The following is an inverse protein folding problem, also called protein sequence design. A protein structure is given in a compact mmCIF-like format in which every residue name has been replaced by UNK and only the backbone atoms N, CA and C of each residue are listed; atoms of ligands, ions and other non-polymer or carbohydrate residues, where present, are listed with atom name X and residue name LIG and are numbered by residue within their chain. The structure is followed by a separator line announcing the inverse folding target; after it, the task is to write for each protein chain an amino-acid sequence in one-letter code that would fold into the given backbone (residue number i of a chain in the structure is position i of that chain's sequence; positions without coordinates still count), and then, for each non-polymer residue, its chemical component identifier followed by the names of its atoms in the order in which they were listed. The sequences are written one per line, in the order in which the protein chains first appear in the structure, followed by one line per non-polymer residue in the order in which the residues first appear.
data_IF_753402365604
#
_entry.id   IF_753402365604
#
_cell.length_a   1.000
_cell.length_b   1.000
_cell.length_c   1.000
_cell.angle_alpha   90.00
_cell.angle_beta   90.00
_cell.angle_gamma   90.00
#
_symmetry.space_group_name_H-M   'P 1'
#
loop_
_entity.id
_entity.type
_entity.pdbx_description
1 polymer ?
#
# COMPACT_ATOMS: atom_id res chain seq x y z
N UNK A 1 39.96 -14.95 -30.67
CA UNK A 1 38.76 -15.29 -29.50
C UNK A 1 38.82 -13.32 -29.35
N UNK A 2 37.55 -13.14 -30.16
CA UNK A 2 37.03 -12.37 -30.87
C UNK A 2 35.91 -11.40 -29.82
N UNK A 3 35.70 -12.42 -28.48
CA UNK A 3 34.66 -11.69 -27.14
C UNK A 3 35.52 -12.23 -26.22
N UNK A 4 35.96 -11.19 -25.18
CA UNK A 4 35.99 -11.49 -23.58
C UNK A 4 35.63 -12.25 -22.73
N UNK A 5 34.85 -13.29 -23.29
CA UNK A 5 33.90 -14.46 -22.42
C UNK A 5 32.12 -13.00 -22.33
N UNK A 6 32.24 -12.14 -23.06
CA UNK A 6 30.96 -11.77 -23.36
C UNK A 6 29.71 -12.98 -23.31
N UNK A 7 28.44 -12.70 -22.72
CA UNK A 7 27.07 -13.27 -22.72
C UNK A 7 26.36 -12.43 -23.84
N UNK A 8 26.45 -13.33 -24.77
CA UNK A 8 25.61 -12.80 -25.60
C UNK A 8 23.92 -13.67 -25.84
N UNK A 9 23.14 -13.00 -25.70
CA UNK A 9 21.59 -13.35 -25.81
C UNK A 9 21.05 -12.88 -27.72
N UNK A 10 20.28 -13.68 -27.85
CA UNK A 10 19.41 -13.73 -29.31
C UNK A 10 18.23 -13.72 -28.83
N UNK A 11 17.47 -12.40 -29.54
CA UNK A 11 15.91 -12.42 -28.90
C UNK A 11 15.38 -12.43 -30.28
N UNK A 12 14.09 -12.24 -30.64
CA UNK A 12 13.22 -12.30 -32.25
C UNK A 12 12.67 -10.67 -31.83
N UNK A 13 12.77 -10.03 -32.98
CA UNK A 13 12.46 -8.50 -33.13
C UNK A 13 10.76 -8.62 -33.68
N UNK A 14 10.32 -7.66 -32.94
CA UNK A 14 9.19 -7.33 -33.12
C UNK A 14 8.69 -5.70 -33.31
N UNK A 15 7.58 -5.54 -33.97
CA UNK A 15 7.09 -4.33 -34.58
C UNK A 15 6.46 -3.65 -33.14
N UNK A 16 5.55 -4.68 -32.55
CA UNK A 16 4.96 -4.38 -31.83
C UNK A 16 5.82 -4.23 -30.35
N UNK A 17 5.51 -3.14 -29.70
CA UNK A 17 6.56 -2.76 -28.33
C UNK A 17 6.45 -3.64 -27.13
N UNK A 18 5.21 -4.18 -27.29
CA UNK A 18 4.45 -5.34 -26.39
C UNK A 18 5.48 -6.47 -25.84
N UNK A 19 5.25 -7.25 -27.40
CA UNK A 19 5.93 -8.21 -27.93
C UNK A 19 7.38 -8.01 -27.74
N UNK A 20 8.09 -7.26 -27.78
CA UNK A 20 9.65 -6.89 -28.39
C UNK A 20 9.66 -6.60 -27.00
N UNK A 21 9.19 -6.42 -26.27
CA UNK A 21 9.58 -5.67 -24.49
C UNK A 21 9.79 -7.32 -23.72
N UNK A 22 8.39 -8.38 -24.47
CA UNK A 22 8.98 -9.88 -23.80
C UNK A 22 9.88 -10.25 -23.99
N UNK A 23 10.10 -9.99 -25.80
CA UNK A 23 11.75 -11.09 -26.05
C UNK A 23 12.83 -9.85 -25.33
N UNK A 24 12.85 -8.81 -25.03
CA UNK A 24 14.21 -8.39 -24.46
C UNK A 24 14.27 -8.56 -22.98
N UNK A 25 13.57 -8.35 -22.78
CA UNK A 25 13.75 -9.18 -21.09
C UNK A 25 13.98 -10.54 -20.57
N UNK A 26 14.00 -11.35 -21.65
CA UNK A 26 14.50 -12.86 -21.49
C UNK A 26 16.05 -13.05 -20.89
N UNK A 27 16.13 -13.72 -20.22
CA UNK A 27 15.23 -14.98 -19.52
C UNK A 27 13.70 -14.72 -18.76
N UNK A 28 13.65 -13.46 -18.39
CA UNK A 28 12.71 -13.27 -17.55
C UNK A 28 11.19 -13.62 -18.15
N UNK A 29 10.32 -14.22 -17.32
CA UNK A 29 9.25 -14.28 -17.52
C UNK A 29 7.93 -12.89 -16.70
N UNK A 30 7.27 -12.43 -18.03
CA UNK A 30 6.76 -11.31 -17.91
C UNK A 30 5.29 -11.64 -17.35
N UNK A 31 4.37 -10.99 -16.60
CA UNK A 31 3.37 -11.35 -16.11
C UNK A 31 2.13 -10.31 -17.22
N UNK A 32 2.74 -8.93 -16.98
CA UNK A 32 2.30 -8.47 -17.63
C UNK A 32 3.11 -6.34 -18.12
N UNK A 33 2.55 -6.16 -19.39
CA UNK A 33 3.22 -5.12 -20.17
C UNK A 33 2.50 -3.45 -19.95
N UNK A 34 2.51 -2.64 -19.91
CA UNK A 34 1.41 -1.67 -19.94
C UNK A 34 2.38 -0.59 -20.46
N UNK A 35 1.25 0.27 -21.56
CA UNK A 35 2.64 1.50 -22.21
C UNK A 35 1.53 2.89 -21.53
N UNK A 36 2.77 3.29 -20.34
CA UNK A 36 2.03 4.44 -19.74
C UNK A 36 2.10 5.69 -20.67
N UNK A 37 3.48 6.01 -21.47
CA UNK A 37 3.13 7.11 -22.30
C UNK A 37 3.62 6.40 -23.93
N UNK A 38 3.15 6.76 -24.33
CA UNK A 38 3.16 6.46 -26.05
C UNK A 38 4.14 7.41 -26.81
N UNK A 39 4.08 8.50 -26.43
CA UNK A 39 4.91 9.51 -26.67
C UNK A 39 5.94 9.83 -26.19
N UNK A 40 6.28 9.55 -24.78
CA UNK A 40 7.53 9.81 -24.13
C UNK A 40 8.23 8.43 -24.36
N UNK A 41 7.94 7.24 -24.93
CA UNK A 41 7.99 6.02 -25.35
C UNK A 41 8.34 5.25 -23.82
N UNK A 42 7.03 5.21 -22.98
CA UNK A 42 7.47 4.70 -20.92
C UNK A 42 6.22 3.55 -21.34
N UNK A 43 7.28 2.76 -20.90
CA UNK A 43 5.98 1.50 -20.11
C UNK A 43 6.94 0.85 -18.84
N UNK A 44 5.35 0.17 -18.53
CA UNK A 44 5.70 -0.71 -16.80
C UNK A 44 5.59 -1.92 -17.19
N UNK A 45 6.36 -2.85 -16.64
CA UNK A 45 6.22 -3.85 -17.12
C UNK A 45 6.27 -4.56 -15.68
N UNK A 46 5.16 -5.75 -15.17
CA UNK A 46 4.97 -6.54 -14.02
C UNK A 46 5.45 -7.70 -14.68
N UNK A 47 6.26 -8.23 -13.39
CA UNK A 47 6.71 -9.92 -12.98
C UNK A 47 6.35 -10.70 -11.84
N UNK A 48 6.55 -11.66 -11.87
CA UNK A 48 6.50 -12.31 -10.22
C UNK A 48 7.90 -11.81 -9.48
N UNK A 49 7.32 -11.75 -8.20
CA UNK A 49 8.57 -11.05 -7.10
C UNK A 49 9.71 -11.64 -7.21
N UNK A 50 9.71 -13.14 -7.64
CA UNK A 50 10.48 -13.96 -7.97
C UNK A 50 11.26 -14.00 -8.95
N UNK A 51 11.03 -13.37 -9.93
CA UNK A 51 11.47 -13.05 -11.38
C UNK A 51 11.96 -11.57 -11.48
N UNK A 52 11.98 -10.20 -10.45
CA UNK A 52 12.16 -9.40 -10.41
C UNK A 52 13.69 -8.98 -10.27
N UNK A 53 14.76 -9.64 -9.79
CA UNK A 53 15.89 -9.67 -9.46
C UNK A 53 16.55 -10.12 -11.05
N UNK A 54 15.81 -11.10 -11.96
CA UNK A 54 16.12 -11.62 -13.16
C UNK A 54 16.19 -10.57 -13.82
N UNK A 55 14.52 -10.05 -14.30
CA UNK A 55 14.48 -9.04 -14.35
C UNK A 55 15.15 -7.67 -15.15
N UNK A 56 14.86 -7.59 -13.79
CA UNK A 56 16.42 -5.74 -13.35
C UNK A 56 17.69 -6.66 -14.31
N UNK A 57 18.30 -7.86 -13.68
CA UNK A 57 19.91 -8.49 -13.81
C UNK A 57 20.55 -8.04 -12.48
N UNK A 58 22.02 -8.28 -12.72
CA UNK A 58 22.86 -7.67 -11.71
C UNK A 58 23.25 -5.99 -12.15
N UNK A 59 23.20 -5.60 -11.50
CA UNK A 59 23.08 -3.85 -11.63
C UNK A 59 22.22 -3.01 -12.26
N UNK A 60 21.13 -3.54 -12.80
CA UNK A 60 20.32 -3.18 -13.49
C UNK A 60 20.79 -3.30 -14.92
N UNK A 61 21.96 -4.04 -15.41
CA UNK A 61 22.50 -4.28 -16.44
C UNK A 61 21.42 -4.54 -17.55
N UNK A 62 20.16 -5.86 -17.56
CA UNK A 62 19.12 -6.36 -18.18
C UNK A 62 18.49 -5.50 -19.00
N UNK A 63 17.78 -4.75 -18.01
CA UNK A 63 16.47 -3.75 -18.29
C UNK A 63 17.24 -3.03 -18.65
N UNK A 64 18.25 -2.16 -18.56
CA UNK A 64 19.41 -1.22 -19.02
C UNK A 64 19.84 -1.37 -20.73
N UNK A 65 19.69 -3.02 -21.16
CA UNK A 65 20.14 -3.12 -22.22
C UNK A 65 19.15 -3.55 -22.83
N UNK A 66 17.97 -4.26 -22.31
CA UNK A 66 16.66 -4.19 -22.91
C UNK A 66 16.34 -2.80 -23.13
N UNK A 67 16.02 -1.64 -22.55
CA UNK A 67 15.81 -0.17 -22.54
C UNK A 67 16.65 0.05 -23.86
N UNK A 68 17.48 0.19 -23.84
CA UNK A 68 18.60 0.97 -24.75
C UNK A 68 18.39 0.09 -26.34
N UNK A 69 18.35 -1.30 -26.62
CA UNK A 69 17.92 -1.86 -27.78
C UNK A 69 16.47 -1.40 -28.06
N UNK A 70 15.38 -1.48 -27.20
CA UNK A 70 14.18 -0.78 -27.80
C UNK A 70 13.98 0.89 -28.50
N UNK A 71 14.87 1.57 -27.45
CA UNK A 71 14.61 2.81 -27.12
C UNK A 71 13.25 3.22 -26.36
N UNK A 72 13.11 2.07 -25.38
CA UNK A 72 12.00 2.87 -24.30
C UNK A 72 12.70 3.08 -23.06
N UNK A 73 11.94 3.67 -22.45
CA UNK A 73 11.80 3.65 -20.55
C UNK A 73 10.93 2.46 -20.12
N UNK A 74 11.92 1.42 -19.36
CA UNK A 74 11.38 0.44 -19.42
C UNK A 74 11.18 0.37 -17.75
N UNK A 75 10.28 0.75 -17.03
CA UNK A 75 10.42 0.27 -15.06
C UNK A 75 9.31 -0.80 -14.58
N UNK A 76 10.34 -1.91 -14.17
CA UNK A 76 10.09 -2.74 -13.73
C UNK A 76 9.29 -3.06 -12.12
N UNK A 77 8.35 -3.73 -12.19
CA UNK A 77 7.99 -4.05 -10.52
C UNK A 77 7.11 -5.16 -10.37
N UNK A 78 6.77 -5.71 -9.47
CA UNK A 78 6.56 -6.70 -9.07
C UNK A 78 4.78 -6.57 -8.95
N UNK A 79 4.24 -7.80 -9.32
CA UNK A 79 3.21 -8.28 -8.77
C UNK A 79 2.35 -7.66 -7.25
N UNK A 80 3.18 -8.16 -6.30
CA UNK A 80 2.96 -7.22 -5.09
C UNK A 80 3.53 -5.63 -4.99
N UNK A 81 4.28 -5.23 -5.31
CA UNK A 81 4.59 -3.89 -5.15
C UNK A 81 3.48 -3.00 -6.21
N UNK A 82 2.74 -3.37 -7.33
CA UNK A 82 1.60 -3.46 -8.25
C UNK A 82 0.34 -2.90 -7.39
N UNK A 83 0.53 -4.38 -6.57
CA UNK A 83 -0.86 -4.46 -5.61
C UNK A 83 -0.96 -3.88 -4.70
N UNK A 84 0.14 -3.39 -3.99
CA UNK A 84 0.48 -2.27 -2.69
C UNK A 84 0.14 -1.11 -3.37
N UNK A 85 0.75 -0.62 -4.40
CA UNK A 85 0.34 0.68 -4.82
C UNK A 85 -0.80 0.87 -5.45
N UNK A 86 -1.98 0.11 -5.77
CA UNK A 86 -3.32 0.49 -6.24
C UNK A 86 -3.83 0.14 -4.77
N UNK A 87 -3.68 -0.65 -3.90
CA UNK A 87 -4.05 -0.32 -2.46
C UNK A 87 -4.15 0.52 -1.97
N UNK A 88 -2.85 1.60 -1.95
CA UNK A 88 -2.44 2.54 -1.06
C UNK A 88 -3.58 3.31 -2.15
N UNK A 89 -3.57 3.67 -3.05
CA UNK A 89 -4.66 4.68 -4.06
C UNK A 89 -5.34 4.39 -3.52
N UNK A 90 -6.31 3.12 -3.87
CA UNK A 90 -7.77 2.62 -3.07
C UNK A 90 -7.52 3.09 -1.66
N UNK A 91 -6.79 2.96 -0.20
CA UNK A 91 -7.16 3.42 0.80
C UNK A 91 -7.09 5.02 0.44
N UNK A 92 -6.64 5.52 -0.06
CA UNK A 92 -6.52 6.86 -0.37
C UNK A 92 -8.20 7.31 -0.97
N UNK A 93 -8.76 6.39 -1.36
CA UNK A 93 -10.45 6.41 -1.77
C UNK A 93 -11.01 5.99 -0.66
N UNK A 94 -10.94 5.12 -0.39
CA UNK A 94 -11.64 4.11 0.83
C UNK A 94 -11.10 5.02 2.33
N UNK A 95 -11.67 6.36 2.22
CA UNK A 95 -11.66 6.47 4.08
C UNK A 95 -12.97 5.70 4.48
N UNK A 96 -11.30 5.28 6.10
CA UNK A 96 -12.20 4.89 6.77
C UNK A 96 -13.42 4.31 7.58
N UNK A 97 -14.42 4.28 7.42
CA UNK A 97 -15.45 4.40 8.09
C UNK A 97 -16.58 3.80 8.33
N UNK A 98 -17.77 3.93 8.88
CA UNK A 98 -18.90 3.39 8.37
C UNK A 98 -19.86 3.96 7.98
N UNK A 99 -20.27 2.74 6.43
CA UNK A 99 -20.75 2.71 5.66
C UNK A 99 -22.24 4.05 5.67
N UNK A 100 -22.46 4.89 4.80
CA UNK A 100 -23.54 5.75 5.13
C UNK A 100 -24.47 5.17 5.21
N UNK A 101 -25.16 3.63 5.15
CA UNK A 101 -26.06 2.98 5.01
C UNK A 101 -26.88 2.69 6.23
N UNK A 102 -25.59 2.93 7.02
CA UNK A 102 -26.18 2.54 8.83
C UNK A 102 -26.58 3.75 9.26
N UNK A 103 -26.73 4.77 8.89
CA UNK A 103 -27.44 5.50 9.45
C UNK A 103 -29.16 5.73 8.96
N UNK A 104 -29.48 4.63 8.14
CA UNK A 104 -30.66 4.30 7.66
C UNK A 104 -31.31 4.04 9.34
N UNK A 105 -30.55 3.17 10.21
CA UNK A 105 -31.29 2.29 11.37
C UNK A 105 -31.00 3.66 12.91
N UNK A 106 -30.37 4.74 12.08
CA UNK A 106 -30.85 5.84 13.25
C UNK A 106 -31.37 7.44 12.57
N UNK A 107 -32.49 6.75 11.54
CA UNK A 107 -33.48 7.46 11.47
C UNK A 107 -33.07 8.43 10.11
N UNK A 108 -32.03 8.45 9.23
CA UNK A 108 -31.80 8.90 7.94
C UNK A 108 -32.76 8.01 7.02
N UNK A 109 -33.18 8.75 6.13
CA UNK A 109 -33.66 8.10 5.30
C UNK A 109 -33.31 7.66 3.61
N UNK A 110 -33.49 6.50 3.04
CA UNK A 110 -33.03 6.23 2.00
C UNK A 110 -32.69 6.27 1.14
N UNK A 111 -33.71 7.41 0.51
CA UNK A 111 -33.82 8.58 -0.67
C UNK A 111 -32.41 9.71 -0.42
N UNK A 112 -31.76 9.95 0.86
CA UNK A 112 -31.03 10.63 1.21
C UNK A 112 -30.10 10.27 1.39
N UNK A 113 -29.93 8.90 2.12
CA UNK A 113 -28.29 8.15 1.71
C UNK A 113 -28.11 7.70 0.21
N UNK A 114 -28.74 7.58 -0.60
CA UNK A 114 -28.98 7.62 -2.45
C UNK A 114 -28.53 8.79 -2.88
N UNK A 115 -29.00 9.32 -2.08
CA UNK A 115 -28.24 11.08 -2.46
C UNK A 115 -27.19 11.52 -2.27
N UNK A 116 -26.12 10.88 -1.12
CA UNK A 116 -25.20 11.16 -0.55
C UNK A 116 -23.88 10.55 -1.03
N UNK A 117 -24.10 9.22 -1.62
CA UNK A 117 -23.85 8.17 -2.04
C UNK A 117 -23.31 8.60 -3.58
N UNK A 118 -23.98 8.83 -4.09
CA UNK A 118 -24.37 9.93 -5.64
C UNK A 118 -23.17 10.65 -5.52
N UNK A 119 -23.34 11.55 -4.42
CA UNK A 119 -22.67 13.01 -4.40
C UNK A 119 -20.92 12.60 -3.74
N UNK A 120 -20.80 11.25 -3.36
CA UNK A 120 -19.34 10.72 -3.69
C UNK A 120 -19.25 10.86 -2.13
N UNK A 121 -20.36 11.16 -1.07
CA UNK A 121 -20.08 10.92 0.49
C UNK A 121 -20.60 9.16 1.00
N UNK A 122 -19.84 8.58 0.50
CA UNK A 122 -19.94 7.21 1.31
C UNK A 122 -19.85 6.60 2.69
N UNK A 123 -19.39 7.39 3.35
CA UNK A 123 -19.09 6.68 4.54
C UNK A 123 -19.73 8.32 5.83
N UNK A 124 -19.82 7.32 7.21
CA UNK A 124 -20.32 8.41 7.84
C UNK A 124 -19.54 9.62 8.08
N UNK A 125 -18.34 9.39 8.92
CA UNK A 125 -17.19 10.08 9.10
C UNK A 125 -17.31 11.02 8.02
N UNK A 126 -17.65 10.26 6.52
CA UNK A 126 -17.11 11.94 5.48
C UNK A 126 -18.15 12.90 5.82
N UNK A 127 -19.12 12.35 6.60
CA UNK A 127 -20.36 12.88 6.67
C UNK A 127 -20.16 13.80 7.82
N UNK A 128 -19.78 13.26 8.67
CA UNK A 128 -19.14 14.11 10.61
C UNK A 128 -17.96 14.92 9.83
N UNK A 129 -17.60 15.05 9.18
CA UNK A 129 -16.11 16.51 8.51
C UNK A 129 -16.99 16.86 7.66
N UNK A 130 -18.00 17.10 6.77
CA UNK A 130 -18.33 17.72 6.12
C UNK A 130 -19.60 19.57 7.12
N UNK A 131 -18.90 20.70 6.76
CA UNK A 131 -20.26 21.85 7.18
C UNK A 131 -21.39 21.24 6.48
N UNK A 132 -22.26 22.14 7.70
CA UNK A 132 -23.66 21.73 6.56
C UNK A 132 -24.23 22.62 5.73
N UNK A 133 -23.09 23.24 4.97
CA UNK A 133 -23.09 24.02 3.59
C UNK A 133 -22.85 23.41 2.74
N UNK A 134 -21.28 22.44 2.80
CA UNK A 134 -21.37 21.55 1.80
C UNK A 134 -22.09 20.37 2.37
N UNK A 135 -22.59 20.11 2.54
CA UNK A 135 -23.87 19.12 2.37
C UNK A 135 -24.90 19.91 1.74
N UNK A 136 -25.57 21.09 1.78
CA UNK A 136 -26.52 21.66 0.84
C UNK A 136 -25.87 21.79 -0.77
N UNK A 137 -24.46 21.77 -0.53
CA UNK A 137 -23.59 21.67 -2.12
C UNK A 137 -23.88 20.70 -3.13
N UNK A 138 -24.43 19.25 -2.13
CA UNK A 138 -24.89 18.40 -2.49
C UNK A 138 -26.13 18.20 -3.60
N UNK A 139 -26.23 17.93 -4.90
CA UNK A 139 -27.48 17.69 -5.97
C UNK A 139 -27.91 16.68 -4.92
N UNK A 140 -29.90 17.52 -4.22
CA UNK A 140 -30.73 17.11 -3.90
C UNK A 140 -30.73 16.78 -2.47
N UNK A 141 -29.82 17.50 -1.74
CA UNK A 141 -29.84 17.57 -0.44
C UNK A 141 -30.23 18.98 0.02
N UNK A 142 -31.28 19.17 0.95
CA UNK A 142 -31.91 20.63 1.06
C UNK A 142 -31.73 20.46 2.55
N UNK A 143 -31.95 21.89 3.27
CA UNK A 143 -31.74 22.05 4.97
C UNK A 143 -32.27 21.39 5.67
N UNK A 144 -33.14 20.72 4.72
CA UNK A 144 -34.28 19.48 6.34
C UNK A 144 -34.14 18.15 5.85
N UNK A 145 -33.14 17.90 4.81
CA UNK A 145 -32.03 16.93 4.69
C UNK A 145 -30.54 16.87 5.60
N UNK A 146 -29.49 17.95 5.46
CA UNK A 146 -28.91 18.47 6.56
C UNK A 146 -29.18 18.05 7.61
N UNK A 147 -30.84 18.56 8.22
CA UNK A 147 -30.77 18.58 10.06
C UNK A 147 -30.59 17.16 10.62
N UNK A 148 -31.46 15.89 9.10
CA UNK A 148 -31.88 14.90 9.25
C UNK A 148 -30.39 13.86 9.72
N UNK A 149 -29.84 14.03 8.43
CA UNK A 149 -28.20 13.48 8.44
C UNK A 149 -27.58 13.97 10.18
N UNK A 150 -27.44 14.96 10.34
CA UNK A 150 -26.78 15.66 11.83
C UNK A 150 -27.16 14.76 12.79
N UNK A 151 -29.06 14.55 12.83
CA UNK A 151 -29.66 13.73 14.00
C UNK A 151 -29.03 12.88 13.94
N UNK A 152 -28.77 11.82 12.67
CA UNK A 152 -28.75 10.48 12.29
C UNK A 152 -26.83 10.31 12.63
N UNK A 153 -26.50 10.89 12.53
CA UNK A 153 -25.06 10.99 12.42
C UNK A 153 -24.42 10.92 14.21
N UNK A 154 -25.39 12.17 14.95
CA UNK A 154 -25.27 12.23 16.18
C UNK A 154 -25.19 11.29 16.93
N UNK A 155 -27.43 10.86 17.00
CA UNK A 155 -27.58 9.25 16.88
C UNK A 155 -26.52 7.95 17.27
N UNK A 156 -25.98 8.06 15.62
CA UNK A 156 -25.20 7.26 15.38
C UNK A 156 -23.66 7.13 16.76
N UNK A 157 -23.53 8.64 16.86
CA UNK A 157 -22.03 8.35 18.24
C UNK A 157 -22.19 8.21 18.96
N UNK A 158 -23.68 8.82 19.55
CA UNK A 158 -24.24 8.60 20.99
C UNK A 158 -24.55 7.16 21.45
N UNK A 159 -24.18 6.08 20.25
CA UNK A 159 -24.66 4.64 21.15
C UNK A 159 -22.66 4.13 21.16
N UNK A 160 -22.18 4.45 20.81
CA UNK A 160 -20.83 4.18 20.74
C UNK A 160 -20.50 4.81 22.73
N UNK A 161 -20.41 6.49 23.14
CA UNK A 161 -20.50 6.99 23.83
C UNK A 161 -21.49 6.23 24.93
N UNK A 162 -22.48 5.47 25.12
CA UNK A 162 -23.21 5.16 25.93
C UNK A 162 -22.94 3.60 26.02
N UNK A 163 -22.18 2.56 25.06
CA UNK A 163 -21.43 1.51 25.10
C UNK A 163 -19.56 2.15 26.09
N UNK A 164 -19.35 3.33 25.72
CA UNK A 164 -18.11 3.41 27.03
C UNK A 164 -19.04 3.76 27.99
N UNK A 165 -19.84 4.29 28.41
CA UNK A 165 -20.48 4.76 29.61
C UNK A 165 -20.79 3.65 30.45
N UNK A 166 -21.11 2.31 29.40
CA UNK A 166 -21.57 0.84 30.64
C UNK A 166 -20.58 0.24 31.21
N UNK A 167 -19.77 0.91 32.18
CA UNK A 167 -19.14 -0.04 33.72
C UNK A 167 -19.31 1.61 34.44
N UNK A 168 -20.88 1.26 35.02
CA UNK A 168 -20.72 2.38 36.43
C UNK A 168 -20.35 1.53 37.93
N UNK A 169 -19.30 1.50 37.27
CA UNK A 169 -18.64 1.24 39.05
C UNK A 169 -17.17 0.96 38.61
N UNK A 170 -16.38 1.76 39.29
CA UNK A 170 -14.50 1.68 39.56
C UNK A 170 -14.41 3.43 38.88
N UNK A 171 -14.53 4.31 38.72
CA UNK A 171 -14.36 5.22 38.13
C UNK A 171 -14.42 6.70 39.19
N UNK A 172 -14.57 6.55 40.37
CA UNK A 172 -14.96 7.76 41.64
C UNK A 172 -14.82 7.33 42.89
N UNK A 173 -13.71 6.41 43.24
CA UNK A 173 -13.17 6.78 44.74
C UNK A 173 -11.76 6.42 44.65
N UNK A 174 -10.79 7.37 44.06
CA UNK A 174 -9.41 7.77 43.90
C UNK A 174 -9.15 9.15 43.84
N UNK A 175 -10.00 10.10 44.59
CA UNK A 175 -9.51 11.60 44.74
C UNK A 175 -10.19 12.27 45.93
N UNK A 176 -10.62 11.51 47.04
CA UNK A 176 -10.76 12.10 48.32
C UNK A 176 -11.18 11.17 49.65
N UNK A 177 -9.95 10.81 50.26
CA UNK A 177 -9.83 10.90 51.81
C UNK A 177 -9.02 10.27 52.46
N UNK A 178 -7.90 11.15 52.71
CA UNK A 178 -6.87 10.42 53.72
C UNK A 178 -6.06 12.00 54.15
N UNK A 179 -6.53 13.02 54.82
CA UNK A 179 -6.65 13.88 55.26
C UNK A 179 -5.66 14.04 56.15
N UNK A 180 -4.73 15.13 55.84
CA UNK A 180 -3.84 15.85 57.63
C UNK A 180 -2.75 15.66 58.36
N UNK A 181 -1.66 16.72 57.77
CA UNK A 181 -1.31 16.93 58.67
C UNK A 181 0.67 16.68 58.90
N UNK A 182 1.30 17.52 58.48
CA UNK A 182 2.13 17.89 59.93
C UNK A 182 3.75 18.61 58.51
N UNK A 183 3.35 19.76 59.12
CA UNK A 183 4.63 20.90 59.34
C UNK A 183 5.41 21.19 58.06
N UNK A 184 5.84 22.37 57.41
CA UNK A 184 6.77 23.07 56.88
C UNK A 184 7.79 23.00 57.87
N UNK A 185 8.77 23.86 58.08
CA UNK A 185 9.37 24.79 56.67
C UNK A 185 10.84 24.70 56.36
N UNK A 186 11.42 25.44 55.08
CA UNK A 186 11.99 26.17 54.73
C UNK A 186 13.52 25.59 54.28
N UNK A 187 14.29 26.30 53.51
CA UNK A 187 15.57 27.21 53.07
C UNK A 187 16.30 25.85 52.29
N UNK A 188 17.40 26.36 51.50
CA UNK A 188 18.65 26.23 50.79
C UNK A 188 19.02 26.15 49.57
N UNK A 189 19.22 27.40 48.65
CA UNK A 189 20.36 27.31 48.10
C UNK A 189 21.00 26.25 46.93
N UNK A 190 21.07 26.92 45.57
CA UNK A 190 22.43 27.09 44.66
C UNK A 190 23.09 25.45 44.65
N UNK A 191 23.31 25.37 43.34
CA UNK A 191 24.29 25.65 42.52
C UNK A 191 24.80 24.56 41.18
N UNK A 192 25.05 25.01 40.07
CA UNK A 192 25.23 23.94 39.28
C UNK A 192 26.93 23.56 39.28
N UNK A 193 27.73 23.28 38.03
CA UNK A 193 27.24 22.57 37.12
C UNK A 193 28.90 21.38 37.16
N UNK A 194 29.06 20.80 36.06
CA UNK A 194 29.95 20.20 35.03
C UNK A 194 30.88 18.52 35.48
N UNK A 195 30.47 17.54 34.74
CA UNK A 195 31.87 17.26 34.41
C UNK A 195 32.72 16.45 34.80
N UNK A 196 32.70 15.09 34.24
CA UNK A 196 33.81 14.84 33.63
C UNK A 196 33.91 12.99 33.27
N UNK A 197 34.31 13.08 31.53
CA UNK A 197 35.34 12.10 31.13
C UNK A 197 35.45 10.57 31.31
N UNK A 198 36.10 9.80 29.80
CA UNK A 198 35.98 8.44 30.58
C UNK A 198 35.65 7.66 29.48
N UNK A 199 35.82 6.81 28.51
CA UNK A 199 36.73 6.15 27.41
C UNK A 199 36.61 4.99 27.78
N UNK A 200 36.41 3.40 27.11
CA UNK A 200 37.31 3.17 26.34
C UNK A 200 36.92 2.17 25.46
N UNK A 201 36.67 1.85 23.86
CA UNK A 201 37.42 0.25 23.38
C UNK A 201 37.23 -0.65 23.60
N UNK A 202 36.73 -1.61 22.54
CA UNK A 202 37.09 -2.04 21.63
C UNK A 202 37.26 -3.46 20.83
N UNK A 203 36.91 -3.67 19.74
CA UNK A 203 37.37 -5.40 19.44
C UNK A 203 36.43 -6.13 19.26
N UNK A 204 36.30 -6.77 18.07
CA UNK A 204 37.13 -7.12 16.96
C UNK A 204 36.04 -8.03 16.58
N UNK A 205 37.28 -7.96 14.76
CA UNK A 205 36.77 -8.87 13.56
C UNK A 205 37.27 -10.29 13.16
N UNK A 206 36.79 -10.99 12.05
CA UNK A 206 37.68 -12.15 11.30
C UNK A 206 36.63 -13.37 11.13
N UNK A 207 35.99 -13.81 10.62
CA UNK A 207 37.25 -13.82 8.85
C UNK A 207 36.67 -15.58 8.49
N UNK A 208 36.49 -15.52 6.81
CA UNK A 208 35.72 -16.37 6.05
C UNK A 208 35.96 -17.78 6.36
N UNK A 209 35.80 -18.54 5.17
CA UNK A 209 35.19 -19.07 4.05
C UNK A 209 34.80 -20.24 3.75
N UNK A 210 34.76 -20.28 2.26
CA UNK A 210 34.87 -21.86 1.52
C UNK A 210 33.33 -23.39 2.20
N UNK A 211 33.05 -23.86 0.94
CA UNK A 211 33.39 -23.86 -0.89
C UNK A 211 32.47 -25.39 -0.94
N UNK A 212 31.94 -25.36 -2.15
CA UNK A 212 30.71 -25.90 -2.66
C UNK A 212 31.00 -27.79 -2.99
N UNK A 213 30.54 -28.70 -3.86
CA UNK A 213 29.33 -28.75 -4.96
C UNK A 213 28.66 -30.07 -5.26
N UNK A 214 27.43 -30.43 -5.63
CA UNK A 214 27.31 -30.93 -6.66
C UNK A 214 26.12 -32.21 -6.38
N UNK A 215 25.58 -32.17 -6.98
CA UNK A 215 24.91 -33.57 -8.06
C UNK A 215 23.45 -33.58 -8.89
N UNK A 216 24.10 -33.95 -10.14
CA UNK A 216 23.28 -34.51 -11.43
C UNK A 216 21.94 -35.64 -11.34
N UNK A 217 21.19 -35.34 -11.92
CA UNK A 217 20.85 -36.41 -12.59
C UNK A 217 19.62 -35.73 -13.93
N UNK A 218 19.78 -36.53 -14.92
CA UNK A 218 18.58 -36.06 -16.21
C UNK A 218 17.77 -37.13 -16.45
N UNK A 219 16.45 -37.22 -16.65
CA UNK A 219 15.83 -37.94 -17.74
C UNK A 219 14.47 -37.37 -18.37
N UNK A 220 13.74 -36.89 -19.31
CA UNK A 220 13.78 -37.56 -20.80
C UNK A 220 12.01 -37.75 -20.98
N UNK A 221 11.29 -37.00 -22.18
CA UNK A 221 10.39 -37.82 -22.58
C UNK A 221 8.88 -37.79 -22.55
N UNK A 222 7.98 -37.66 -22.82
CA UNK A 222 7.90 -37.30 -24.39
C UNK A 222 6.04 -36.36 -24.42
N UNK A 223 6.29 -35.89 -25.37
CA UNK A 223 5.51 -35.92 -26.36
C UNK A 223 3.74 -36.05 -26.70
N UNK A 224 3.30 -35.21 -28.06
CA UNK A 224 1.83 -34.92 -28.82
C UNK A 224 0.72 -34.88 -27.11
N UNK A 225 -0.50 -34.01 -28.15
CA UNK A 225 -0.56 -33.86 -29.50
C UNK A 225 -1.62 -32.63 -29.53
N UNK A 226 -1.91 -31.69 -30.30
CA UNK A 226 -2.67 -31.87 -31.63
C UNK A 226 -4.17 -32.25 -31.22
N UNK A 227 -4.89 -31.07 -31.23
CA UNK A 227 -6.44 -30.80 -31.62
C UNK A 227 -6.88 -30.00 -32.02
N UNK A 228 -6.93 -29.95 -33.86
CA UNK A 228 -7.68 -29.04 -34.76
C UNK A 228 -8.68 -30.33 -34.77
N UNK A 229 -9.74 -29.18 -35.41
CA UNK A 229 -11.61 -29.75 -36.14
C UNK A 229 -12.72 -29.80 -35.29
N UNK A 230 -13.28 -29.21 -35.47
CA UNK A 230 -14.50 -29.72 -35.72
C UNK A 230 -15.43 -29.38 -34.70
N UNK A 231 -16.64 -28.26 -34.57
CA UNK A 231 -18.16 -28.50 -35.05
C UNK A 231 -18.51 -27.40 -34.58
N UNK A 232 -19.20 -26.64 -36.00
CA UNK A 232 -20.35 -26.10 -36.28
C UNK A 232 -21.35 -25.71 -35.33
N UNK A 233 -21.48 -24.47 -35.39
CA UNK A 233 -22.99 -23.71 -34.30
C UNK A 233 -23.25 -22.42 -35.11
#
# INVERSE_FOLDING_TARGET
RELRGEKIDIIEYSDDPVVFATHALSPAKISKVTVLDPVEKHMEVIVEDTQLSLAIGKKGQNVRLAAKLMGWRIDIKSEEEKRREVESEMAGLVVPGAPISVLIDHGLSDEVVVRLTKGGVGTVEQVGAMTPEQLEEIPGIGPEAVEAIQIAVNNYYAQFEEALAGTPDEAIEAQADAGAGEQAPEEGAEVGPAAETGETQAMAQEDSAERSPAAESEETSSTSAGYEQDLLG
#
